data_IF_718661108982
#
_entry.id   IF_718661108982
#
_cell.length_a   1.000
_cell.length_b   1.000
_cell.length_c   1.000
_cell.angle_alpha   90.00
_cell.angle_beta   90.00
_cell.angle_gamma   90.00
#
_symmetry.space_group_name_H-M   'P 1'
#
loop_
_entity.id
_entity.type
_entity.pdbx_description
1 polymer ?
#
# COMPACT_ATOMS: atom_id res chain seq x y z
N UNK A 1 11.16 -7.58 14.90
CA UNK A 1 9.27 -7.26 14.39
C UNK A 1 9.23 -5.47 15.29
N UNK A 2 8.90 -4.91 14.48
CA UNK A 2 8.37 -3.71 14.77
C UNK A 2 6.98 -4.23 15.23
N UNK A 3 6.94 -4.04 16.96
CA UNK A 3 5.39 -3.98 17.80
C UNK A 3 4.35 -2.78 16.86
N UNK A 4 3.70 -3.19 15.57
CA UNK A 4 2.88 -2.13 15.70
C UNK A 4 1.83 -1.83 17.10
N UNK A 5 1.85 -0.88 17.39
CA UNK A 5 0.76 -0.41 18.39
C UNK A 5 0.09 -0.86 17.76
N UNK A 6 -1.18 -1.37 18.55
CA UNK A 6 -2.28 -1.30 18.41
C UNK A 6 -3.06 -0.25 18.20
N UNK A 7 -3.09 0.55 17.41
CA UNK A 7 -4.02 1.98 17.76
C UNK A 7 -5.30 1.99 16.45
N UNK A 8 -6.41 2.89 17.10
CA UNK A 8 -7.30 3.53 16.33
C UNK A 8 -6.61 3.29 15.25
N UNK A 9 -5.47 3.89 14.51
CA UNK A 9 -5.27 3.95 12.78
C UNK A 9 -4.89 2.62 12.49
N UNK A 10 -4.14 1.67 13.20
CA UNK A 10 -3.96 0.35 12.78
C UNK A 10 -5.40 -0.43 11.98
N UNK A 11 -6.28 -0.51 12.76
CA UNK A 11 -7.86 -1.18 12.27
C UNK A 11 -8.24 -0.35 11.35
N UNK A 12 -8.42 1.14 11.00
CA UNK A 12 -8.87 1.86 10.12
C UNK A 12 -7.69 1.73 8.56
N UNK A 13 -6.50 1.33 9.42
CA UNK A 13 -5.84 1.28 7.85
C UNK A 13 -6.14 -0.03 7.66
N UNK A 14 -6.32 -1.23 8.15
CA UNK A 14 -6.48 -2.94 7.66
C UNK A 14 -7.95 -2.69 6.92
N UNK A 15 -8.76 -1.75 7.83
CA UNK A 15 -10.16 -1.67 6.60
C UNK A 15 -9.93 -0.84 5.54
N UNK A 16 -9.25 -0.37 5.37
CA UNK A 16 -8.76 0.69 3.83
C UNK A 16 -8.34 -0.45 3.07
N UNK A 17 -7.80 -1.00 3.52
CA UNK A 17 -6.50 -2.25 2.79
C UNK A 17 -7.41 -3.83 2.25
N UNK A 18 -8.29 -3.96 3.39
CA UNK A 18 -9.55 -4.80 2.92
C UNK A 18 -10.49 -4.20 1.50
N UNK A 19 -10.92 -2.88 1.84
CA UNK A 19 -11.39 -2.22 0.58
C UNK A 19 -11.11 -2.24 -0.88
N UNK A 20 -9.69 -2.39 -0.81
CA UNK A 20 -8.67 -2.10 -1.76
C UNK A 20 -8.51 -3.41 -2.37
N UNK A 21 -8.19 -3.94 -1.48
CA UNK A 21 -8.19 -5.64 -2.05
C UNK A 21 -9.92 -6.19 -2.55
N UNK A 22 -10.72 -5.81 -1.90
CA UNK A 22 -12.14 -6.16 -2.87
C UNK A 22 -12.10 -5.65 -4.01
N UNK A 23 -11.79 -4.09 -4.30
CA UNK A 23 -11.75 -3.53 -5.40
C UNK A 23 -10.82 -3.89 -6.69
N UNK A 24 -9.64 -4.56 -5.97
CA UNK A 24 -8.94 -5.34 -6.87
C UNK A 24 -9.29 -6.76 -7.52
N UNK A 25 -10.16 -7.34 -6.50
CA UNK A 25 -10.96 -8.79 -6.85
C UNK A 25 -12.05 -8.83 -8.33
N UNK A 26 -12.66 -7.59 -7.63
CA UNK A 26 -13.50 -7.08 -8.90
C UNK A 26 -13.17 -6.65 -10.08
N UNK A 27 -12.02 -5.95 -9.76
CA UNK A 27 -11.18 -5.49 -11.27
C UNK A 27 -10.85 -6.65 -11.97
N UNK A 28 -9.85 -7.64 -11.12
CA UNK A 28 -9.33 -8.57 -11.78
C UNK A 28 -10.13 -10.06 -12.45
N UNK A 29 -11.24 -9.54 -11.73
CA UNK A 29 -12.52 -10.17 -12.53
C UNK A 29 -13.19 -9.89 -13.75
N UNK A 30 -13.61 -8.52 -14.15
CA UNK A 30 -14.38 -7.61 -14.90
C UNK A 30 -13.10 -7.38 -16.26
N UNK A 31 -11.83 -6.86 -15.49
CA UNK A 31 -11.14 -5.74 -16.45
C UNK A 31 -10.04 -6.70 -16.93
N UNK A 32 -9.42 -7.65 -16.34
CA UNK A 32 -8.07 -8.07 -16.69
C UNK A 32 -8.02 -9.64 -17.27
N UNK A 33 -7.58 -9.05 -18.34
CA UNK A 33 -7.03 -10.39 -19.19
C UNK A 33 -5.74 -11.12 -19.18
N UNK A 34 -5.73 -12.59 -18.60
CA UNK A 34 -4.42 -12.95 -18.12
C UNK A 34 -4.29 -14.05 -19.49
N UNK A 35 -3.50 -14.87 -19.79
CA UNK A 35 -3.23 -15.64 -20.53
C UNK A 35 -3.85 -16.85 -20.22
N UNK A 36 -3.57 -17.32 -19.45
CA UNK A 36 -4.72 -18.69 -19.20
C UNK A 36 -5.56 -18.79 -17.93
N UNK A 37 -6.56 -19.29 -17.93
CA UNK A 37 -7.54 -19.23 -16.59
C UNK A 37 -6.73 -19.67 -15.53
N UNK A 38 -6.15 -20.22 -15.38
CA UNK A 38 -4.86 -21.13 -14.36
C UNK A 38 -4.40 -19.57 -13.40
N UNK A 39 -3.96 -19.26 -14.18
CA UNK A 39 -3.17 -17.68 -14.08
C UNK A 39 -4.22 -16.93 -13.15
N UNK A 40 -5.41 -16.49 -14.20
CA UNK A 40 -6.67 -15.37 -13.13
C UNK A 40 -6.73 -16.38 -11.89
N UNK A 41 -7.26 -17.66 -12.03
CA UNK A 41 -7.48 -18.41 -10.90
C UNK A 41 -6.32 -18.22 -9.61
N UNK A 42 -5.32 -18.06 -9.88
CA UNK A 42 -3.93 -18.15 -9.15
C UNK A 42 -3.89 -16.50 -8.19
N UNK A 43 -4.58 -15.88 -9.37
CA UNK A 43 -3.97 -14.50 -9.43
C UNK A 43 -5.03 -14.05 -7.86
N UNK A 44 -6.37 -14.52 -8.59
CA UNK A 44 -7.96 -14.46 -7.40
C UNK A 44 -7.77 -15.08 -5.98
N UNK A 45 -6.69 -16.30 -5.42
CA UNK A 45 -6.64 -17.19 -4.74
C UNK A 45 -5.64 -15.96 -4.02
N UNK A 46 -4.59 -15.39 -4.59
CA UNK A 46 -3.45 -14.65 -3.87
C UNK A 46 -4.32 -13.53 -3.41
N UNK A 47 -5.13 -12.89 -3.73
CA UNK A 47 -6.13 -11.74 -3.47
C UNK A 47 -6.98 -12.09 -2.68
N UNK A 48 -7.49 -13.49 -2.49
CA UNK A 48 -8.26 -13.96 -1.34
C UNK A 48 -7.47 -14.35 0.10
N UNK A 49 -6.37 -14.91 -0.50
CA UNK A 49 -5.70 -15.21 1.26
C UNK A 49 -5.37 -13.61 1.68
N UNK A 50 -4.28 -13.16 0.91
CA UNK A 50 -4.45 -11.80 1.68
C UNK A 50 -5.78 -10.91 2.18
N UNK A 51 -6.70 -10.97 1.59
CA UNK A 51 -7.53 -10.72 2.30
C UNK A 51 -8.52 -11.03 3.56
N UNK A 52 -8.08 -12.59 3.56
CA UNK A 52 -8.77 -13.11 4.26
C UNK A 52 -7.89 -12.69 6.07
N UNK A 53 -6.30 -13.27 5.51
CA UNK A 53 -5.60 -12.70 6.76
C UNK A 53 -5.72 -10.92 7.28
N UNK A 54 -6.01 -10.09 6.37
CA UNK A 54 -6.41 -8.95 6.97
C UNK A 54 -7.43 -8.57 7.93
N UNK A 55 -9.07 -9.72 7.17
CA UNK A 55 -10.03 -9.75 7.66
C UNK A 55 -9.27 -10.23 8.90
N UNK A 56 -9.11 -11.34 9.15
CA UNK A 56 -8.55 -12.11 10.79
C UNK A 56 -8.25 -10.96 11.68
N UNK A 57 -7.09 -10.04 11.08
CA UNK A 57 -6.36 -9.25 11.81
C UNK A 57 -7.40 -8.31 12.14
N UNK A 58 -8.47 -7.60 11.49
CA UNK A 58 -9.50 -6.71 11.93
C UNK A 58 -10.20 -7.42 13.07
N UNK A 59 -10.72 -8.59 12.60
CA UNK A 59 -11.61 -9.02 13.75
C UNK A 59 -11.05 -9.22 14.87
N UNK A 60 -9.56 -9.72 15.25
CA UNK A 60 -9.05 -9.30 16.04
C UNK A 60 -8.61 -8.44 17.00
N UNK A 61 -9.09 -6.90 16.48
CA UNK A 61 -8.45 -5.77 16.86
C UNK A 61 -9.46 -5.32 17.06
N UNK A 62 -11.02 -5.54 16.69
CA UNK A 62 -12.43 -5.56 17.35
C UNK A 62 -12.55 -6.47 18.56
N UNK A 63 -12.26 -7.21 19.06
CA UNK A 63 -12.56 -8.31 19.80
C UNK A 63 -11.40 -7.78 21.29
N UNK A 64 -10.46 -7.13 20.56
CA UNK A 64 -9.61 -6.49 21.64
C UNK A 64 -10.14 -5.18 22.25
N UNK A 65 -11.31 -4.71 21.30
CA UNK A 65 -12.23 -3.35 21.98
C UNK A 65 -11.82 -1.97 21.37
N UNK A 66 -10.89 -2.08 20.61
CA UNK A 66 -10.41 -0.69 19.76
C UNK A 66 -11.72 -0.24 18.78
N UNK A 67 -11.70 1.02 19.34
CA UNK A 67 -13.24 2.30 18.72
C UNK A 67 -12.85 1.94 16.85
N UNK A 68 -13.88 1.71 16.28
CA UNK A 68 -13.58 2.28 15.13
C UNK A 68 -14.97 2.96 14.32
N UNK A 69 -15.03 3.76 13.86
CA UNK A 69 -15.98 4.47 13.23
C UNK A 69 -16.80 3.31 12.11
N UNK A 70 -18.14 3.64 11.69
CA UNK A 70 -18.72 2.85 11.09
C UNK A 70 -18.93 3.03 9.80
N UNK A 71 -18.40 4.14 9.63
CA UNK A 71 -18.14 4.80 7.83
C UNK A 71 -16.38 3.88 7.19
N UNK A 72 -15.74 3.71 8.37
CA UNK A 72 -14.53 3.04 7.96
C UNK A 72 -14.95 1.78 7.70
N UNK A 73 -15.84 0.87 7.71
CA UNK A 73 -16.15 -0.37 7.21
C UNK A 73 -16.01 -0.93 6.16
N UNK A 74 -15.16 -1.47 5.36
CA UNK A 74 -15.20 -1.72 3.83
C UNK A 74 -16.50 -2.22 3.53
N UNK A 75 -17.02 -2.21 2.59
CA UNK A 75 -18.51 -2.25 1.87
C UNK A 75 -19.08 -3.91 1.93
N UNK A 76 -18.29 -4.77 2.17
CA UNK A 76 -17.84 -5.96 1.70
C UNK A 76 -18.51 -6.84 3.24
N UNK A 77 -17.79 -5.73 4.08
CA UNK A 77 -17.96 -6.42 6.27
C UNK A 77 -19.07 -5.58 6.54
N UNK A 78 -20.14 -4.73 6.19
CA UNK A 78 -21.09 -3.87 6.51
C UNK A 78 -21.58 -4.66 6.73
N UNK A 79 -22.38 -5.21 8.09
CA UNK A 79 -23.91 -5.32 8.67
C UNK A 79 -24.95 -4.52 8.21
N UNK A 80 -26.50 -4.85 8.23
CA UNK A 80 -27.12 -4.22 7.57
C UNK A 80 -27.42 -3.32 8.46
N UNK A 81 -27.12 -2.86 9.58
CA UNK A 81 -27.27 -2.12 10.70
C UNK A 81 -26.83 -0.95 9.95
N UNK A 82 -25.03 -1.17 9.88
CA UNK A 82 -24.05 -0.25 9.97
C UNK A 82 -24.40 0.43 8.59
N UNK A 83 -25.37 -0.33 7.09
CA UNK A 83 -25.67 0.08 6.05
C UNK A 83 -26.64 1.11 6.33
N UNK A 84 -27.43 0.88 7.32
CA UNK A 84 -28.43 1.80 7.24
C UNK A 84 -28.43 3.03 8.18
N UNK A 85 -26.75 2.83 9.31
CA UNK A 85 -26.82 3.97 9.85
C UNK A 85 -25.95 4.72 8.96
N UNK A 86 -25.40 4.64 7.81
CA UNK A 86 -24.94 5.10 7.20
C UNK A 86 -25.61 6.16 5.88
N UNK A 87 -26.61 5.50 5.73
CA UNK A 87 -27.66 6.33 5.31
C UNK A 87 -28.66 7.33 5.42
N UNK A 88 -28.84 7.81 6.78
CA UNK A 88 -29.09 8.78 7.88
C UNK A 88 -27.98 10.03 7.63
N UNK A 89 -26.64 9.76 7.39
CA UNK A 89 -25.83 10.82 7.87
C UNK A 89 -25.77 11.29 5.35
N UNK A 90 -26.47 10.67 4.70
CA UNK A 90 -26.08 10.97 3.43
C UNK A 90 -27.22 12.53 2.66
N UNK A 91 -27.48 12.98 3.67
CA UNK A 91 -28.53 14.25 3.86
C UNK A 91 -27.49 15.54 4.24
N UNK A 92 -26.36 15.71 3.30
CA UNK A 92 -25.41 17.07 3.56
C UNK A 92 -24.84 17.37 2.48
N UNK A 93 -25.38 17.94 1.47
CA UNK A 93 -25.12 18.90 0.21
C UNK A 93 -24.25 18.69 -0.73
N UNK A 94 -24.44 19.14 -1.85
CA UNK A 94 -23.90 18.80 -3.33
C UNK A 94 -23.83 20.51 -3.09
N UNK A 95 -22.53 21.12 -3.03
CA UNK A 95 -22.40 22.50 -3.57
C UNK A 95 -20.81 22.76 -3.84
N UNK A 96 -20.41 22.50 -4.86
CA UNK A 96 -18.84 22.94 -5.73
C UNK A 96 -18.81 22.28 -6.94
N UNK A 97 -19.85 23.20 -7.86
CA UNK A 97 -19.34 22.77 -9.30
C UNK A 97 -20.06 24.25 -9.89
N UNK A 98 -19.48 25.16 -10.14
CA UNK A 98 -18.91 26.28 -11.08
C UNK A 98 -18.19 27.50 -10.18
N UNK A 99 -17.24 28.23 -10.68
CA UNK A 99 -17.13 28.91 -10.41
C UNK A 99 -15.20 28.83 -9.81
N UNK A 100 -14.56 28.11 -10.55
CA UNK A 100 -13.41 29.14 -11.18
C UNK A 100 -12.67 28.97 -13.02
N UNK A 101 -13.83 29.22 -13.85
CA UNK A 101 -13.46 29.76 -15.05
C UNK A 101 -12.59 30.93 -15.03
N UNK A 102 -12.21 31.71 -14.62
CA UNK A 102 -11.15 33.23 -14.88
C UNK A 102 -9.90 32.75 -13.66
N UNK A 103 -9.11 32.54 -14.30
CA UNK A 103 -7.25 33.53 -14.43
C UNK A 103 -6.41 32.70 -15.75
N UNK A 104 -7.06 33.16 -16.49
CA UNK A 104 -5.63 33.53 -17.66
C UNK A 104 -5.35 34.82 -17.55
N UNK A 105 -4.01 34.74 -16.40
CA UNK A 105 -3.17 35.93 -16.83
C UNK A 105 -2.10 35.99 -17.12
N UNK A 106 -0.89 36.02 -18.16
CA UNK A 106 0.87 35.85 -17.84
C UNK A 106 1.13 36.68 -17.11
N UNK A 107 2.50 35.79 -16.44
CA UNK A 107 3.45 36.41 -15.75
C UNK A 107 4.83 35.51 -15.70
N UNK A 108 6.14 35.65 -15.76
CA UNK A 108 7.02 35.08 -16.81
C UNK A 108 7.41 34.53 -15.38
N UNK A 109 7.36 33.60 -14.48
CA UNK A 109 8.05 33.39 -13.69
C UNK A 109 9.13 32.41 -14.37
N UNK A 110 10.17 33.24 -13.78
CA UNK A 110 11.63 32.12 -14.40
C UNK A 110 11.67 31.28 -13.99
N UNK A 111 11.84 29.85 -14.86
CA UNK A 111 11.80 28.33 -14.80
C UNK A 111 12.86 28.02 -14.19
N UNK A 112 12.97 27.69 -12.86
CA UNK A 112 14.48 27.56 -12.26
C UNK A 112 14.75 26.11 -13.31
N UNK A 113 16.13 26.17 -13.48
CA UNK A 113 16.81 25.15 -14.31
C UNK A 113 16.10 24.03 -14.41
N UNK A 114 15.97 22.79 -15.51
CA UNK A 114 15.84 21.98 -14.97
C UNK A 114 16.92 21.19 -14.26
N UNK A 115 17.19 20.86 -12.91
CA UNK A 115 17.92 19.89 -12.45
C UNK A 115 17.87 18.58 -13.23
N UNK A 116 18.81 18.35 -14.25
CA UNK A 116 18.92 17.53 -14.95
C UNK A 116 19.17 16.08 -13.98
N UNK A 117 17.98 15.57 -13.42
CA UNK A 117 17.87 14.22 -12.66
C UNK A 117 18.96 13.10 -13.26
N UNK A 118 18.95 13.22 -14.70
CA UNK A 118 20.17 12.52 -15.58
C UNK A 118 21.84 12.95 -15.13
N UNK A 119 22.05 13.76 -14.89
CA UNK A 119 23.56 14.25 -14.62
C UNK A 119 23.26 14.17 -13.07
N UNK A 120 22.72 14.23 -11.87
CA UNK A 120 22.71 13.85 -10.99
C UNK A 120 23.02 12.40 -10.66
N UNK A 121 22.25 11.04 -11.39
CA UNK A 121 22.05 9.81 -11.10
C UNK A 121 23.30 9.23 -11.83
N UNK A 122 24.20 10.26 -12.84
CA UNK A 122 25.51 10.22 -13.40
C UNK A 122 26.63 10.45 -12.51
N UNK A 123 26.16 11.07 -11.81
CA UNK A 123 27.47 11.86 -10.86
C UNK A 123 27.92 10.91 -9.68
N UNK A 124 26.01 10.20 -9.38
CA UNK A 124 25.84 9.28 -8.07
C UNK A 124 26.76 7.79 -8.73
N UNK A 125 26.25 7.36 -9.69
CA UNK A 125 27.27 6.50 -10.43
C UNK A 125 28.46 6.29 -10.54
N UNK A 126 28.96 7.25 -10.87
CA UNK A 126 30.49 8.39 -10.80
C UNK A 126 31.38 7.83 -9.69
N UNK A 127 30.87 8.11 -8.40
CA UNK A 127 31.43 8.53 -7.10
C UNK A 127 30.99 6.44 -6.03
N UNK A 128 29.94 5.73 -6.78
CA UNK A 128 29.80 5.02 -6.37
C UNK A 128 31.00 3.73 -6.94
N UNK A 129 31.39 4.10 -8.41
CA UNK A 129 32.17 3.41 -9.08
C UNK A 129 33.88 3.38 -8.64
N UNK A 130 34.26 4.79 -7.34
CA UNK A 130 35.86 5.15 -7.10
C UNK A 130 35.52 4.85 -5.82
N UNK A 131 34.68 4.52 -5.48
CA UNK A 131 34.50 3.74 -3.88
C UNK A 131 33.93 2.55 -3.94
N UNK A 132 34.79 1.42 -3.11
CA UNK A 132 34.70 0.01 -2.83
C UNK A 132 32.94 0.29 -2.77
N UNK A 133 32.09 -0.50 -3.44
CA UNK A 133 30.84 -0.63 -3.75
C UNK A 133 30.69 -1.44 -2.33
N UNK A 134 29.98 -0.91 -1.61
CA UNK A 134 29.33 -0.80 -0.19
C UNK A 134 28.57 -1.93 -0.33
N UNK A 135 27.36 -2.81 -1.67
CA UNK A 135 27.41 -3.99 -2.19
C UNK A 135 27.98 -5.10 -1.51
N UNK A 136 29.69 -4.78 -2.19
CA UNK A 136 31.03 -6.34 -2.47
C UNK A 136 31.10 -6.11 -1.31
N UNK A 137 31.04 -5.62 -0.11
CA UNK A 137 31.44 -5.27 0.91
C UNK A 137 30.69 -6.45 1.83
N UNK A 138 28.92 -5.83 1.45
CA UNK A 138 28.07 -6.73 2.40
C UNK A 138 28.24 -7.80 1.70
N UNK A 139 28.18 -8.83 0.40
CA UNK A 139 27.97 -10.03 -0.25
C UNK A 139 29.22 -10.49 0.41
N UNK A 140 30.85 -10.14 0.68
CA UNK A 140 31.47 -10.85 1.24
C UNK A 140 31.60 -11.22 2.73
N UNK A 141 30.67 -10.16 3.50
CA UNK A 141 29.73 -10.32 4.87
C UNK A 141 28.84 -10.93 4.87
N UNK A 142 27.67 -11.72 3.73
CA UNK A 142 27.19 -12.46 3.68
C UNK A 142 27.50 -13.73 3.59
N UNK A 143 28.70 -13.81 2.44
CA UNK A 143 29.57 -15.27 2.31
C UNK A 143 30.16 -15.98 3.71
N UNK A 144 30.76 -14.72 4.94
CA UNK A 144 31.55 -15.28 6.00
C UNK A 144 30.30 -15.50 7.19
N UNK A 145 29.12 -14.81 7.14
CA UNK A 145 28.17 -15.38 8.08
C UNK A 145 27.80 -16.62 7.62
N UNK A 146 27.48 -17.31 6.48
CA UNK A 146 26.89 -18.23 5.82
C UNK A 146 27.70 -19.59 6.37
N UNK A 147 28.84 -19.08 5.97
CA UNK A 147 30.41 -20.04 6.58
C UNK A 147 30.10 -20.14 7.87
N UNK A 148 29.81 -19.38 9.06
CA UNK A 148 29.87 -19.02 10.35
C UNK A 148 28.94 -19.85 10.84
N UNK A 149 27.55 -20.02 9.79
CA UNK A 149 26.55 -20.56 10.96
C UNK A 149 26.39 -22.20 10.25
N UNK A 150 26.98 -22.35 9.07
CA UNK A 150 27.56 -23.60 8.64
C UNK A 150 28.76 -25.14 9.58
N UNK A 151 29.34 -24.17 9.87
CA UNK A 151 30.33 -24.70 11.21
C UNK A 151 29.70 -24.90 12.77
N UNK A 152 28.68 -24.09 13.05
CA UNK A 152 28.21 -24.24 14.46
C UNK A 152 26.64 -24.88 14.02
N UNK A 153 26.40 -26.10 13.09
CA UNK A 153 25.80 -26.67 12.70
C UNK A 153 26.14 -28.06 12.32
N UNK A 154 27.48 -28.06 12.34
CA UNK A 154 28.41 -29.35 12.49
C UNK A 154 29.01 -29.68 13.10
N UNK A 155 28.81 -29.27 14.30
CA UNK A 155 29.46 -29.43 15.98
C UNK A 155 28.48 -30.10 16.49
#
# INVERSE_FOLDING_TARGET
MRALVQDKYALRDLHREIDLLDRKLSHTSKFESFETEEERAAAVRKLTIRRDQHVVLAQSLIDLGIEYHPSEVPPSLRTPEQIAALGADAQATPKVVAEVEAIEQEAPVARPDPTDFGAMVSRLERENSMTSSPLAAWKDDLAAYRRRRQKTQSA
#
